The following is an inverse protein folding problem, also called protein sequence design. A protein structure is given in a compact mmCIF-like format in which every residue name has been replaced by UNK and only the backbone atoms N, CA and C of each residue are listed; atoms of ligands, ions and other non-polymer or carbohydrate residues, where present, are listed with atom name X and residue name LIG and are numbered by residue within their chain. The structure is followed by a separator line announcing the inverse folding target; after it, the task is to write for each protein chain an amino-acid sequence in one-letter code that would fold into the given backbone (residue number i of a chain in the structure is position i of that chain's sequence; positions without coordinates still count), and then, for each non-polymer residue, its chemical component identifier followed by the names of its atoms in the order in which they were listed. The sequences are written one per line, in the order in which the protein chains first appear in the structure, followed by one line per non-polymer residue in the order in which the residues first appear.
data_IF_574988878557
#
_entry.id   IF_574988878557
#
_cell.length_a   1.000
_cell.length_b   1.000
_cell.length_c   1.000
_cell.angle_alpha   90.00
_cell.angle_beta   90.00
_cell.angle_gamma   90.00
#
_symmetry.space_group_name_H-M   'P 1'
#
loop_
_entity.id
_entity.type
_entity.pdbx_description
1 polymer ?
#
# COMPACT_ATOMS: atom_id res chain seq x y z
N UNK A 1 -29.00 40.97 34.67
CA UNK A 1 -30.16 41.97 35.56
C UNK A 1 -30.79 43.01 34.89
N UNK A 2 -31.61 43.08 34.64
CA UNK A 2 -33.26 42.20 34.20
C UNK A 2 -33.51 41.18 33.47
N UNK A 3 -33.99 39.73 33.31
CA UNK A 3 -35.07 39.70 33.53
C UNK A 3 -36.67 39.54 33.14
N UNK A 4 -37.09 38.65 32.48
CA UNK A 4 -38.34 38.40 32.10
C UNK A 4 -38.95 39.25 30.68
N UNK A 5 -38.86 38.09 29.58
CA UNK A 5 -40.38 37.68 28.66
C UNK A 5 -40.57 36.09 28.95
N UNK A 6 -41.51 35.91 29.54
CA UNK A 6 -42.49 35.13 29.19
C UNK A 6 -43.31 34.96 28.09
N UNK A 7 -43.47 33.56 27.52
CA UNK A 7 -44.61 33.00 26.82
C UNK A 7 -44.05 31.40 26.30
N UNK A 8 -44.71 30.83 26.80
CA UNK A 8 -45.54 29.65 26.38
C UNK A 8 -46.29 29.12 25.70
N UNK A 9 -45.88 27.52 25.77
CA UNK A 9 -46.94 27.05 25.08
C UNK A 9 -46.54 26.53 23.21
N UNK A 10 -46.76 25.28 22.90
CA UNK A 10 -47.37 24.05 22.16
C UNK A 10 -46.98 22.88 22.73
N UNK A 11 -47.49 22.00 23.02
CA UNK A 11 -47.47 20.31 22.72
C UNK A 11 -47.74 20.06 21.45
N UNK A 12 -47.22 19.03 20.58
CA UNK A 12 -47.76 18.18 19.75
C UNK A 12 -46.84 16.85 19.43
N UNK A 13 -47.22 16.00 20.19
CA UNK A 13 -47.91 14.75 20.17
C UNK A 13 -47.83 14.44 18.04
N UNK A 14 -47.11 13.65 17.63
CA UNK A 14 -48.18 13.40 16.25
C UNK A 14 -47.56 11.59 16.16
N UNK A 15 -48.38 10.60 16.48
CA UNK A 15 -48.33 9.33 16.19
C UNK A 15 -48.94 8.85 14.64
N UNK A 16 -47.71 8.35 13.91
CA UNK A 16 -49.21 7.83 12.99
C UNK A 16 -48.05 6.73 12.28
N UNK A 17 -49.05 5.49 12.35
CA UNK A 17 -48.85 4.38 12.06
C UNK A 17 -49.79 3.91 10.89
N UNK A 18 -49.22 3.79 9.34
CA UNK A 18 -50.10 2.91 8.60
C UNK A 18 -49.34 1.95 8.33
N UNK A 19 -49.90 1.03 7.94
CA UNK A 19 -49.56 -0.14 7.54
C UNK A 19 -50.30 -0.83 5.81
N UNK A 20 -49.85 -0.84 4.97
CA UNK A 20 -50.22 -1.56 3.40
C UNK A 20 -49.05 -1.97 3.11
N UNK A 21 -48.10 -3.20 3.20
CA UNK A 21 -48.68 -4.67 1.83
C UNK A 21 -48.78 -4.51 0.91
N UNK A 22 -47.96 -5.04 -0.48
CA UNK A 22 -48.52 -6.04 -1.36
C UNK A 22 -46.90 -6.01 -2.24
N UNK A 23 -46.28 -7.31 -2.02
CA UNK A 23 -46.59 -8.35 -2.31
C UNK A 23 -45.96 -8.48 -4.19
N UNK A 24 -44.97 -9.06 -4.63
CA UNK A 24 -45.69 -10.25 -5.73
C UNK A 24 -43.96 -11.00 -5.65
N UNK A 25 -43.88 -11.79 -4.76
CA UNK A 25 -43.48 -12.90 -4.66
C UNK A 25 -44.35 -14.47 -5.81
N UNK A 26 -43.52 -14.59 -7.07
CA UNK A 26 -44.06 -15.48 -7.38
C UNK A 26 -43.62 -16.94 -7.06
N UNK A 27 -44.54 -17.49 -6.27
CA UNK A 27 -44.58 -18.87 -6.11
C UNK A 27 -44.20 -19.99 -7.32
N UNK A 28 -43.60 -20.47 -7.59
CA UNK A 28 -43.70 -22.15 -7.25
C UNK A 28 -44.37 -22.93 -8.62
N UNK A 29 -43.61 -24.13 -9.13
CA UNK A 29 -44.64 -25.13 -9.31
C UNK A 29 -43.23 -26.12 -9.69
N UNK A 30 -42.95 -26.93 -8.71
CA UNK A 30 -43.29 -28.56 -8.34
C UNK A 30 -42.22 -29.92 -9.50
N UNK A 31 -41.92 -30.69 -9.29
CA UNK A 31 -42.42 -31.65 -8.01
C UNK A 31 -41.19 -32.45 -8.62
N UNK A 32 -40.91 -33.65 -7.24
CA UNK A 32 -40.28 -34.94 -7.09
C UNK A 32 -38.94 -34.96 -7.15
N UNK A 33 -38.01 -36.13 -6.33
CA UNK A 33 -38.53 -36.36 -5.01
C UNK A 33 -37.42 -37.70 -5.13
N UNK A 34 -37.11 -37.78 -4.04
CA UNK A 34 -36.16 -39.53 -3.71
C UNK A 34 -35.09 -39.82 -4.41
N UNK A 35 -33.70 -40.21 -4.17
CA UNK A 35 -33.54 -40.76 -2.40
C UNK A 35 -32.13 -41.51 -2.88
N UNK A 36 -31.37 -41.48 -1.90
CA UNK A 36 -29.94 -42.36 -1.36
C UNK A 36 -29.10 -42.55 -2.40
N UNK A 37 -27.71 -42.89 -2.42
CA UNK A 37 -26.82 -42.64 -0.54
C UNK A 37 -25.96 -43.60 -1.71
N UNK A 38 -24.59 -43.57 -0.60
CA UNK A 38 -23.61 -43.91 -1.02
C UNK A 38 -22.17 -43.58 -1.84
N UNK A 39 -21.08 -43.17 -2.36
CA UNK A 39 -19.67 -43.47 -0.89
C UNK A 39 -18.73 -42.78 -1.10
N UNK A 40 -17.75 -42.14 -0.13
CA UNK A 40 -16.72 -41.85 -0.35
C UNK A 40 -15.86 -42.40 -1.55
N UNK A 41 -14.89 -41.79 -2.18
CA UNK A 41 -13.36 -41.74 -2.57
C UNK A 41 -12.67 -40.55 -2.66
N UNK A 42 -12.17 -39.93 -1.56
CA UNK A 42 -10.88 -39.05 -1.88
C UNK A 42 -9.66 -39.84 -2.74
N UNK A 43 -9.51 -39.32 -4.02
CA UNK A 43 -8.58 -39.45 -4.51
C UNK A 43 -7.45 -38.43 -5.02
N UNK A 44 -6.11 -38.84 -4.30
CA UNK A 44 -5.62 -37.71 -4.79
C UNK A 44 -4.82 -37.23 -5.89
N UNK A 45 -4.07 -36.62 -5.94
CA UNK A 45 -3.27 -36.20 -7.00
C UNK A 45 -3.56 -36.07 -8.50
N UNK A 46 -3.66 -35.22 -9.29
CA UNK A 46 -3.33 -35.39 -10.65
C UNK A 46 -3.31 -33.76 -11.24
N UNK A 47 -3.03 -32.81 -11.18
CA UNK A 47 -2.59 -31.91 -11.96
C UNK A 47 -1.89 -32.38 -13.19
N UNK A 48 -3.22 -32.76 -13.92
CA UNK A 48 -2.91 -33.37 -15.30
C UNK A 48 -3.16 -32.07 -16.22
N UNK A 49 -1.77 -31.79 -16.58
CA UNK A 49 -1.52 -30.64 -17.58
C UNK A 49 -2.51 -31.15 -19.03
N UNK A 50 -3.27 -30.08 -18.78
CA UNK A 50 -4.01 -29.99 -20.21
C UNK A 50 -3.44 -29.96 -20.71
N UNK A 51 -3.04 -30.46 -22.26
CA UNK A 51 -1.49 -30.10 -23.61
C UNK A 51 -2.60 -28.80 -23.79
N UNK A 52 -1.40 -27.35 -23.67
CA UNK A 52 -1.60 -26.35 -24.10
C UNK A 52 -2.42 -25.81 -25.56
N UNK A 53 -3.79 -26.22 -25.66
CA UNK A 53 -4.55 -26.00 -27.16
C UNK A 53 -4.05 -24.67 -28.00
N UNK A 54 -2.89 -24.63 -28.56
CA UNK A 54 -2.47 -23.55 -28.96
C UNK A 54 -3.55 -22.56 -29.81
N UNK A 55 -4.94 -23.23 -30.44
CA UNK A 55 -5.80 -23.05 -30.92
C UNK A 55 -6.93 -21.71 -30.34
N UNK A 56 -6.88 -22.60 -28.92
CA UNK A 56 -8.13 -22.07 -27.97
C UNK A 56 -7.45 -20.83 -27.11
N UNK A 57 -5.91 -21.06 -27.16
CA UNK A 57 -4.88 -19.88 -26.46
C UNK A 57 -5.33 -18.82 -27.21
N UNK A 58 -4.94 -18.98 -28.84
CA UNK A 58 -5.12 -17.69 -29.65
C UNK A 58 -5.91 -17.40 -29.81
N UNK A 59 -7.69 -17.95 -29.92
CA UNK A 59 -8.85 -17.66 -30.07
C UNK A 59 -8.51 -16.80 -28.60
N UNK A 60 -8.85 -16.94 -27.36
CA UNK A 60 -8.80 -16.28 -26.30
C UNK A 60 -7.83 -15.12 -26.09
N UNK A 61 -6.69 -14.87 -27.00
CA UNK A 61 -5.79 -14.22 -26.91
C UNK A 61 -6.60 -12.99 -28.04
N UNK A 62 -7.02 -13.40 -28.71
CA UNK A 62 -7.59 -12.36 -30.23
C UNK A 62 -8.67 -12.08 -29.50
N UNK A 63 -9.84 -12.60 -29.20
CA UNK A 63 -10.80 -12.12 -28.56
C UNK A 63 -10.10 -11.07 -27.50
N UNK A 64 -9.61 -11.19 -26.32
CA UNK A 64 -8.93 -10.02 -25.50
C UNK A 64 -8.51 -9.46 -26.08
N UNK A 65 -7.40 -9.48 -27.40
CA UNK A 65 -7.12 -7.64 -27.85
C UNK A 65 -8.20 -7.07 -28.86
N UNK A 66 -9.08 -8.05 -29.41
CA UNK A 66 -10.52 -7.00 -29.99
C UNK A 66 -11.25 -6.41 -29.29
N UNK A 67 -11.14 -6.72 -27.78
CA UNK A 67 -12.22 -6.29 -26.46
C UNK A 67 -11.38 -5.34 -25.83
N UNK A 68 -9.89 -5.31 -26.28
CA UNK A 68 -9.02 -4.16 -25.63
C UNK A 68 -8.68 -3.34 -26.56
N UNK A 69 -9.19 -3.70 -27.47
CA UNK A 69 -9.39 -2.55 -28.77
C UNK A 69 -10.45 -1.78 -28.95
N UNK A 70 -11.70 -2.54 -28.44
CA UNK A 70 -12.84 -1.45 -28.54
C UNK A 70 -12.73 -0.47 -27.24
N UNK A 71 -12.28 -1.30 -26.31
CA UNK A 71 -12.17 -0.18 -25.30
C UNK A 71 -11.62 0.84 -25.37
N UNK A 72 -10.36 0.74 -25.88
CA UNK A 72 -9.58 1.76 -26.60
C UNK A 72 -10.09 2.90 -27.24
N UNK A 73 -10.88 2.54 -28.32
CA UNK A 73 -11.62 2.99 -29.35
C UNK A 73 -12.47 3.97 -28.58
N UNK A 74 -13.58 3.42 -27.57
CA UNK A 74 -14.17 4.07 -26.67
C UNK A 74 -14.14 5.01 -25.73
N UNK A 75 -12.42 4.94 -25.04
CA UNK A 75 -12.05 5.74 -24.10
C UNK A 75 -11.71 6.88 -25.84
N UNK A 76 -11.17 6.55 -26.31
CA UNK A 76 -10.74 7.62 -28.02
C UNK A 76 -11.95 8.58 -27.83
N UNK A 77 -13.24 8.12 -27.46
CA UNK A 77 -14.19 8.60 -28.37
C UNK A 77 -14.84 9.62 -26.88
N UNK A 78 -14.52 8.66 -25.89
CA UNK A 78 -14.96 9.48 -24.81
C UNK A 78 -14.46 10.86 -24.02
N UNK A 79 -13.07 10.34 -24.48
CA UNK A 79 -12.04 11.77 -23.89
C UNK A 79 -12.50 13.33 -24.18
N UNK A 80 -12.55 12.98 -25.79
CA UNK A 80 -13.04 14.35 -25.82
C UNK A 80 -14.42 15.24 -25.42
N UNK A 81 -15.04 14.72 -25.36
CA UNK A 81 -16.09 14.74 -24.35
C UNK A 81 -16.35 14.91 -22.81
N UNK A 82 -15.49 14.43 -22.30
CA UNK A 82 -15.09 14.97 -20.68
C UNK A 82 -14.11 15.63 -20.94
N UNK A 83 -13.36 16.52 -21.50
CA UNK A 83 -12.43 17.47 -21.51
C UNK A 83 -13.23 18.53 -21.86
N UNK A 84 -14.42 18.29 -22.78
CA UNK A 84 -15.29 19.52 -23.18
C UNK A 84 -16.28 19.94 -22.26
N UNK A 85 -16.56 18.96 -21.27
CA UNK A 85 -17.56 18.42 -20.05
C UNK A 85 -16.66 19.35 -18.73
N UNK A 86 -15.61 19.09 -19.06
CA UNK A 86 -14.86 19.52 -17.49
C UNK A 86 -14.36 21.66 -18.44
N UNK A 87 -14.59 21.59 -19.46
CA UNK A 87 -14.01 22.99 -19.95
C UNK A 87 -15.11 23.89 -19.60
N UNK A 88 -16.53 23.67 -19.75
CA UNK A 88 -17.92 23.87 -19.59
C UNK A 88 -17.89 23.98 -18.35
N UNK A 89 -17.72 23.21 -17.55
CA UNK A 89 -17.61 23.09 -16.17
C UNK A 89 -16.55 24.39 -15.35
N UNK A 90 -15.37 24.14 -16.28
CA UNK A 90 -14.25 25.44 -15.81
C UNK A 90 -14.90 27.01 -16.04
N UNK A 91 -15.38 26.71 -17.24
CA UNK A 91 -16.15 28.23 -17.57
C UNK A 91 -17.54 28.78 -16.99
N UNK A 92 -18.18 27.67 -16.52
CA UNK A 92 -19.19 28.24 -15.19
C UNK A 92 -18.99 28.26 -13.87
N UNK A 93 -17.56 27.86 -14.08
CA UNK A 93 -17.50 28.13 -12.04
C UNK A 93 -16.80 29.88 -11.95
N UNK A 94 -17.97 30.00 -11.14
CA UNK A 94 -17.67 31.88 -10.50
C UNK A 94 -16.42 31.78 -9.90
N UNK A 95 -15.55 32.81 -9.97
CA UNK A 95 -13.74 33.15 -9.65
C UNK A 95 -14.47 32.60 -8.01
N UNK A 96 -14.95 33.06 -7.62
CA UNK A 96 -15.41 32.44 -6.00
C UNK A 96 -15.08 30.85 -5.80
N UNK A 97 -16.05 30.34 -6.51
CA UNK A 97 -15.84 28.74 -7.08
C UNK A 97 -14.88 27.96 -7.21
N UNK A 98 -13.98 28.93 -8.20
CA UNK A 98 -12.50 28.45 -8.87
C UNK A 98 -11.41 28.36 -7.93
N UNK A 99 -11.56 29.42 -6.75
CA UNK A 99 -10.84 29.69 -5.63
C UNK A 99 -11.27 28.92 -4.24
N UNK A 100 -12.09 28.62 -4.12
CA UNK A 100 -12.33 27.29 -3.16
C UNK A 100 -11.87 26.19 -3.44
N UNK A 101 -12.02 25.64 -4.84
CA UNK A 101 -11.98 24.88 -5.28
C UNK A 101 -9.95 24.58 -5.46
N UNK A 102 -9.68 25.26 -5.31
CA UNK A 102 -7.97 25.60 -5.04
C UNK A 102 -7.59 25.50 -4.12
N UNK A 103 -8.53 26.25 -3.24
CA UNK A 103 -7.44 26.28 -1.80
C UNK A 103 -8.25 24.93 -1.40
N UNK A 104 -9.54 24.11 -1.48
CA UNK A 104 -9.59 22.11 -1.08
C UNK A 104 -8.63 21.60 -1.32
N UNK A 105 -8.10 21.70 -2.84
CA UNK A 105 -7.10 21.02 -3.39
C UNK A 105 -5.57 21.58 -2.67
N UNK A 106 -5.43 22.59 -2.41
CA UNK A 106 -4.23 22.71 -1.62
C UNK A 106 -4.13 22.44 -0.19
N UNK A 107 -5.37 22.56 0.90
CA UNK A 107 -5.32 21.84 1.93
C UNK A 107 -5.09 20.03 1.92
N UNK A 108 -5.62 19.64 1.14
CA UNK A 108 -5.82 17.98 0.92
C UNK A 108 -4.22 17.91 0.11
N UNK A 109 -3.77 18.55 -0.69
CA UNK A 109 -2.17 17.91 -0.64
C UNK A 109 -0.94 18.41 0.83
N UNK A 110 -1.77 19.78 1.48
CA UNK A 110 -0.55 19.98 2.79
C UNK A 110 -1.18 18.78 3.40
N UNK A 111 -2.63 18.32 3.95
CA UNK A 111 -2.90 17.11 4.53
C UNK A 111 -2.21 15.72 4.66
N UNK A 112 -1.89 15.38 3.40
CA UNK A 112 -1.44 14.65 2.78
C UNK A 112 0.24 14.37 2.59
N UNK A 113 0.87 15.57 3.17
CA UNK A 113 2.28 15.71 2.64
C UNK A 113 2.44 15.33 4.26
N UNK A 114 1.50 16.37 5.40
CA UNK A 114 1.83 16.30 6.65
C UNK A 114 1.86 14.81 7.01
N UNK A 115 0.64 14.03 6.86
CA UNK A 115 0.72 12.47 7.05
C UNK A 115 2.04 11.85 6.69
N UNK A 116 2.39 11.81 5.33
CA UNK A 116 3.85 10.91 4.44
C UNK A 116 4.54 11.77 5.44
N UNK A 117 5.18 12.73 5.82
CA UNK A 117 5.70 13.21 6.80
C UNK A 117 6.18 12.62 8.15
N UNK A 118 4.75 12.31 9.17
CA UNK A 118 4.99 11.79 9.87
C UNK A 118 5.16 10.42 10.04
N UNK A 119 4.60 10.20 9.02
CA UNK A 119 5.16 8.88 8.35
C UNK A 119 6.59 8.41 8.53
N UNK A 120 7.18 9.20 7.93
CA UNK A 120 8.44 8.93 7.66
C UNK A 120 8.91 9.44 8.53
N UNK A 121 8.69 10.30 9.72
CA UNK A 121 9.39 10.77 11.10
C UNK A 121 9.41 9.15 12.22
N UNK A 122 8.25 8.08 12.27
CA UNK A 122 7.89 7.50 12.91
C UNK A 122 8.84 6.12 12.42
N UNK A 123 8.70 6.12 11.41
CA UNK A 123 10.08 5.18 10.64
C UNK A 123 11.30 5.47 10.96
N UNK A 124 11.65 6.60 10.86
CA UNK A 124 13.06 6.89 10.87
C UNK A 124 13.61 6.75 12.49
N UNK A 125 12.65 7.22 13.67
CA UNK A 125 12.72 6.75 15.06
C UNK A 125 12.37 5.72 15.13
N UNK A 126 11.75 4.63 14.64
CA UNK A 126 11.52 3.26 15.04
C UNK A 126 12.19 2.63 14.10
N UNK A 127 12.93 2.74 13.22
CA UNK A 127 14.27 1.79 12.68
C UNK A 127 15.92 1.83 13.61
N UNK A 128 15.60 2.71 14.83
CA UNK A 128 16.45 2.89 15.58
C UNK A 128 16.29 1.41 16.69
N UNK A 129 14.92 1.39 16.97
CA UNK A 129 14.66 -0.04 17.92
C UNK A 129 14.02 -0.62 18.02
N UNK A 130 12.98 -0.65 16.39
CA UNK A 130 12.35 -1.98 16.07
C UNK A 130 12.95 -2.69 15.27
N UNK A 131 12.41 -4.03 15.14
CA UNK A 131 13.09 -5.00 14.05
C UNK A 131 12.36 -4.49 12.78
N UNK A 132 10.71 -4.17 12.50
CA UNK A 132 10.13 -3.73 11.41
C UNK A 132 9.81 -2.41 12.21
N UNK A 133 10.17 -1.12 11.45
CA UNK A 133 9.55 -0.08 11.48
C UNK A 133 8.59 0.14 10.84
N UNK A 134 7.77 -0.37 10.00
CA UNK A 134 6.18 -0.14 9.43
C UNK A 134 5.44 -1.06 11.00
N UNK A 135 5.62 -1.91 11.74
CA UNK A 135 4.96 -2.45 12.48
C UNK A 135 4.69 -0.97 13.22
N UNK A 136 5.42 -0.06 13.98
CA UNK A 136 5.10 0.80 14.61
C UNK A 136 4.30 1.94 13.85
N UNK A 137 4.63 2.12 12.59
CA UNK A 137 3.72 3.10 11.90
C UNK A 137 1.77 2.40 12.09
N UNK A 138 1.64 1.23 12.03
CA UNK A 138 0.49 0.92 11.59
C UNK A 138 -0.03 0.67 12.77
N UNK A 139 0.63 0.82 14.15
CA UNK A 139 -0.33 0.93 15.41
C UNK A 139 -0.02 2.13 16.56
N UNK A 140 0.40 3.04 15.72
CA UNK A 140 0.07 4.42 16.21
C UNK A 140 -0.69 5.23 15.38
N UNK A 141 -1.34 6.23 15.86
CA UNK A 141 -2.31 7.61 15.53
C UNK A 141 -1.30 8.09 14.88
N UNK A 142 -1.28 8.35 13.39
CA UNK A 142 -0.50 9.66 12.89
C UNK A 142 -0.89 10.73 12.79
N UNK A 143 -1.73 10.96 12.85
CA UNK A 143 -3.12 12.43 13.00
C UNK A 143 -2.29 13.05 14.33
N UNK A 144 -2.68 11.84 15.83
CA UNK A 144 -2.66 13.04 16.96
C UNK A 144 -0.81 13.31 16.94
N UNK A 145 -0.07 13.11 16.40
CA UNK A 145 1.00 13.97 16.31
C UNK A 145 1.54 15.53 15.53
N UNK A 146 -0.05 15.90 15.24
CA UNK A 146 0.54 17.09 14.18
C UNK A 146 -0.98 18.14 15.16
N UNK A 147 -0.01 19.12 15.29
CA UNK A 147 -0.30 20.06 15.91
C UNK A 147 -1.40 20.98 15.14
N UNK A 148 -2.23 22.12 15.39
CA UNK A 148 -2.57 23.19 14.70
C UNK A 148 -1.62 23.72 13.90
N UNK A 149 -0.66 23.67 13.99
CA UNK A 149 0.50 24.97 13.02
C UNK A 149 0.56 24.25 11.95
N UNK A 150 1.07 22.72 12.39
CA UNK A 150 1.06 21.51 11.26
C UNK A 150 2.64 20.95 11.76
N UNK A 151 3.06 21.41 13.04
CA UNK A 151 4.41 20.88 13.08
C UNK A 151 4.09 19.42 13.80
N UNK A 152 5.12 18.48 14.14
CA UNK A 152 5.21 17.32 14.52
C UNK A 152 6.02 17.13 15.89
N UNK A 153 5.04 16.81 16.86
CA UNK A 153 5.33 16.39 18.25
C UNK A 153 6.24 15.40 17.95
N UNK A 154 7.76 15.57 18.07
CA UNK A 154 8.46 14.38 18.32
C UNK A 154 9.09 13.37 19.20
N UNK A 155 8.72 14.54 20.34
CA UNK A 155 8.76 13.74 21.66
C UNK A 155 7.55 12.92 22.33
N UNK A 156 6.41 13.30 21.87
CA UNK A 156 5.24 12.15 22.13
C UNK A 156 5.58 11.15 21.11
N UNK A 157 6.11 11.27 19.84
CA UNK A 157 6.15 10.06 19.01
C UNK A 157 6.88 9.11 19.76
N UNK A 158 8.29 9.80 20.34
CA UNK A 158 9.57 8.55 20.93
C UNK A 158 8.85 8.34 22.47
N UNK A 159 8.15 8.79 23.02
CA UNK A 159 7.04 8.37 24.14
C UNK A 159 6.49 7.15 24.17
N UNK A 160 5.63 7.49 22.86
CA UNK A 160 4.45 6.38 22.47
C UNK A 160 5.21 5.37 21.85
N UNK A 161 6.22 5.33 21.04
CA UNK A 161 7.31 4.27 20.33
C UNK A 161 7.55 3.31 21.77
N UNK A 162 8.16 4.11 22.45
CA UNK A 162 9.10 3.44 23.73
C UNK A 162 7.85 2.43 24.50
N UNK A 163 6.65 3.07 24.57
CA UNK A 163 5.52 2.91 25.23
C UNK A 163 4.73 1.41 24.86
N UNK A 164 5.14 1.56 23.38
CA UNK A 164 4.93 0.29 22.46
C UNK A 164 5.93 -0.70 22.59
N UNK A 165 7.26 -0.71 22.76
CA UNK A 165 8.13 -1.41 22.62
C UNK A 165 8.04 -2.43 24.24
N UNK A 166 8.10 -1.97 25.37
CA UNK A 166 7.01 -2.16 26.35
C UNK A 166 6.07 -3.03 27.01
N UNK A 167 5.30 -2.62 25.70
CA UNK A 167 4.11 -3.79 25.51
C UNK A 167 4.04 -4.38 24.22
N UNK A 168 4.83 -4.36 23.92
CA UNK A 168 5.39 -5.31 23.06
C UNK A 168 6.96 -5.94 22.08
N UNK A 169 7.41 -6.33 23.38
CA UNK A 169 8.97 -6.34 23.24
C UNK A 169 9.42 -7.22 22.03
N UNK A 170 8.85 -8.20 21.49
CA UNK A 170 8.77 -8.93 20.57
C UNK A 170 9.13 -8.17 19.18
N UNK A 171 9.19 -6.83 19.39
CA UNK A 171 8.92 -5.71 18.12
C UNK A 171 10.16 -5.39 18.10
N UNK A 172 10.79 -5.25 19.43
CA UNK A 172 12.32 -4.75 19.63
C UNK A 172 13.25 -5.35 18.61
N UNK A 173 14.31 -4.96 18.07
CA UNK A 173 15.28 -5.27 17.37
C UNK A 173 16.25 -6.11 17.92
N UNK A 174 16.66 -7.33 17.74
CA UNK A 174 17.20 -8.13 18.42
C UNK A 174 18.64 -7.52 18.59
N UNK A 175 18.94 -7.26 19.97
CA UNK A 175 20.36 -6.63 20.38
C UNK A 175 21.51 -7.70 19.80
N UNK A 176 22.25 -7.27 19.09
CA UNK A 176 23.18 -7.82 18.16
C UNK A 176 24.31 -8.34 19.79
N UNK A 177 24.27 -9.75 19.76
CA UNK A 177 24.96 -10.58 20.92
C UNK A 177 26.00 -10.12 20.57
N UNK A 178 26.73 -9.24 22.00
CA UNK A 178 28.07 -9.65 21.74
C UNK A 178 28.67 -11.04 22.67
N UNK A 179 28.54 -11.63 21.54
CA UNK A 179 29.15 -12.93 21.44
C UNK A 179 30.61 -13.03 20.99
N UNK A 180 31.48 -13.86 21.45
CA UNK A 180 32.55 -13.65 20.58
C UNK A 180 32.36 -13.75 19.13
N UNK A 181 32.35 -12.72 18.23
CA UNK A 181 32.84 -12.37 16.83
C UNK A 181 33.30 -13.94 16.19
N UNK A 182 33.03 -14.19 15.07
CA UNK A 182 33.34 -15.52 14.43
C UNK A 182 35.45 -14.78 14.30
N UNK A 183 36.14 -16.41 14.91
CA UNK A 183 37.61 -16.27 14.79
C UNK A 183 38.14 -15.50 13.97
N UNK A 184 39.35 -14.46 13.71
CA UNK A 184 39.11 -13.85 12.78
C UNK A 184 39.54 -14.97 11.46
N UNK A 185 39.46 -14.57 10.28
CA UNK A 185 39.82 -15.24 9.11
C UNK A 185 41.09 -15.66 9.23
N UNK A 186 41.81 -16.96 9.75
CA UNK A 186 43.15 -16.84 9.34
C UNK A 186 43.34 -17.12 8.11
N UNK A 187 44.73 -15.88 7.89
CA UNK A 187 45.06 -15.58 6.79
C UNK A 187 46.31 -16.91 6.38
N UNK A 188 46.28 -17.71 7.08
CA UNK A 188 46.97 -18.91 6.45
C UNK A 188 46.55 -19.76 5.50
N UNK A 189 44.65 -19.44 5.86
CA UNK A 189 43.72 -20.71 4.82
C UNK A 189 43.45 -19.86 3.67
N UNK A 190 43.64 -18.31 3.97
CA UNK A 190 43.09 -18.07 2.29
C UNK A 190 44.48 -17.88 0.90
N UNK A 191 44.41 -18.98 0.32
CA UNK A 191 44.97 -19.14 -0.82
C UNK A 191 45.83 -17.66 -1.93
N UNK A 192 45.21 -16.72 -1.36
CA UNK A 192 46.01 -15.79 -1.75
C UNK A 192 46.39 -14.88 -0.63
N UNK A 193 47.01 -14.46 0.39
CA UNK A 193 47.45 -14.19 1.59
C UNK A 193 48.65 -13.52 1.47
N UNK A 194 49.36 -14.64 0.47
CA UNK A 194 51.23 -14.07 0.71
C UNK A 194 51.43 -13.60 -0.21
N UNK A 195 50.54 -13.49 -1.47
CA UNK A 195 51.17 -12.72 -2.77
C UNK A 195 51.30 -11.75 -2.01
N UNK A 196 52.42 -10.81 -2.25
CA UNK A 196 52.57 -9.41 -2.24
C UNK A 196 52.18 -8.96 -4.03
N UNK A 197 50.95 -8.44 -4.05
CA UNK A 197 51.04 -7.43 -4.99
C UNK A 197 52.00 -6.75 -5.73
N UNK A 198 52.17 -6.95 -6.42
CA UNK A 198 53.09 -6.55 -7.07
C UNK A 198 52.37 -5.17 -7.44
N UNK A 199 53.18 -3.86 -6.69
CA UNK A 199 53.04 -2.34 -6.76
C UNK A 199 53.78 -2.03 -7.61
N UNK A 200 52.82 -1.75 -8.65
CA UNK A 200 53.30 -0.86 -9.98
C UNK A 200 53.18 -1.79 -11.40
N UNK A 201 52.00 -0.71 -12.07
CA UNK A 201 51.76 -2.03 -13.52
C UNK A 201 52.83 -1.88 -14.39
N UNK A 202 54.02 -0.47 -14.30
CA UNK A 202 55.54 -0.87 -15.11
C UNK A 202 55.92 -1.49 -14.51
N UNK A 203 56.16 -2.57 -13.71
CA UNK A 203 56.97 -3.45 -12.90
C UNK A 203 56.29 -4.85 -14.11
N UNK A 204 55.24 -5.01 -13.57
CA UNK A 204 54.61 -6.29 -14.86
C UNK A 204 54.75 -6.28 -16.11
N UNK A 205 54.78 -5.11 -16.69
CA UNK A 205 55.03 -4.88 -18.20
C UNK A 205 56.65 -5.26 -18.17
N UNK A 206 57.43 -4.61 -17.48
CA UNK A 206 59.16 -4.87 -17.42
C UNK A 206 59.24 -6.47 -17.30
N UNK A 207 58.78 -7.28 -16.43
CA UNK A 207 58.65 -8.32 -16.11
C UNK A 207 58.28 -9.05 -17.43
N UNK A 208 57.48 -8.48 -18.45
CA UNK A 208 56.75 -8.72 -19.35
C UNK A 208 57.52 -8.82 -20.86
N UNK A 209 58.58 -7.53 -20.86
CA UNK A 209 59.57 -7.57 -21.33
C UNK A 209 60.74 -7.55 -22.19
N UNK A 210 61.08 -7.78 -20.73
CA UNK A 210 62.72 -8.45 -20.42
C UNK A 210 62.97 -9.90 -20.90
N UNK A 211 61.95 -10.55 -21.21
CA UNK A 211 62.72 -12.21 -21.60
C UNK A 211 62.67 -12.14 -23.46
N UNK A 212 62.02 -11.30 -23.90
CA UNK A 212 61.64 -10.82 -25.27
C UNK A 212 62.68 -9.85 -25.68
N UNK A 213 63.97 -9.55 -24.87
CA UNK A 213 64.89 -8.79 -25.31
C UNK A 213 65.95 -9.20 -25.08
N UNK A 214 66.13 -10.67 -24.50
CA UNK A 214 67.29 -11.52 -24.81
C UNK A 214 67.34 -12.24 -25.66
N UNK A 215 67.68 -11.86 -27.32
CA UNK A 215 68.22 -12.60 -28.20
C UNK A 215 69.48 -12.00 -28.69
#
# INVERSE_FOLDING_TARGET
MPEEITESSTEQSGTEAEQVVDESTTSETTDGGTGEAEGAQEAADDKREEPFDRKQAEAKIRKANSEAQGLRKRLKELEPAAAELQRIKDSQKTESERLTEQLARANEQIAKTRQRLVRTQVQALAGLSFADPEDAVGALDLDSYIDSEGDIDEAAIKADLDALLERKPHWAKPQPQEGPRRPAPDRTQASGANQKRSLDPADVFAGWLKPQLKK
#
